data_IF_441909832994
#
_entry.id   IF_441909832994
#
_cell.length_a   1.000
_cell.length_b   1.000
_cell.length_c   1.000
_cell.angle_alpha   90.00
_cell.angle_beta   90.00
_cell.angle_gamma   90.00
#
_symmetry.space_group_name_H-M   'P 1'
#
loop_
_entity.id
_entity.type
_entity.pdbx_description
1 polymer ?
#
# COMPACT_ATOMS: atom_id res chain seq x y z
N UNK A 1 -59.13 -29.84 15.92
CA UNK A 1 -58.87 -29.60 16.96
C UNK A 1 -57.68 -30.08 18.04
N UNK A 2 -56.73 -29.77 18.05
CA UNK A 2 -55.75 -30.12 18.55
C UNK A 2 -55.32 -28.89 19.89
N UNK A 3 -54.86 -29.52 21.25
CA UNK A 3 -54.31 -28.67 22.42
C UNK A 3 -53.14 -28.33 21.93
N UNK A 4 -52.66 -27.26 22.18
CA UNK A 4 -51.14 -26.74 22.58
C UNK A 4 -50.87 -27.33 23.93
N UNK A 5 -50.13 -28.12 24.11
CA UNK A 5 -48.82 -28.21 25.26
C UNK A 5 -48.33 -27.11 25.46
N UNK A 6 -48.64 -26.74 27.05
CA UNK A 6 -48.08 -25.21 27.54
C UNK A 6 -46.44 -26.05 27.82
N UNK A 7 -45.28 -25.70 27.18
CA UNK A 7 -43.98 -26.08 27.51
C UNK A 7 -43.29 -24.87 28.36
N UNK A 8 -43.60 -25.07 29.88
CA UNK A 8 -43.12 -24.02 30.48
C UNK A 8 -41.16 -24.65 31.16
N UNK A 9 -40.31 -23.98 30.36
CA UNK A 9 -39.58 -24.92 31.31
C UNK A 9 -38.42 -23.66 31.78
N UNK A 10 -38.13 -24.35 32.89
CA UNK A 10 -37.44 -23.24 34.06
C UNK A 10 -36.20 -22.98 33.06
N UNK A 11 -36.54 -21.46 33.36
CA UNK A 11 -35.03 -20.78 32.46
C UNK A 11 -33.89 -20.72 34.08
N UNK A 12 -33.10 -21.42 33.50
CA UNK A 12 -31.98 -21.61 34.56
C UNK A 12 -31.56 -20.42 34.89
N UNK A 13 -31.51 -20.10 35.98
CA UNK A 13 -31.07 -18.69 36.69
C UNK A 13 -29.53 -18.74 36.11
N UNK A 14 -28.86 -17.75 35.41
CA UNK A 14 -27.65 -17.48 34.86
C UNK A 14 -26.81 -17.53 36.01
N UNK A 15 -25.23 -17.91 36.14
CA UNK A 15 -24.64 -18.08 37.04
C UNK A 15 -24.27 -16.63 37.34
N UNK A 16 -24.40 -16.07 38.69
CA UNK A 16 -24.02 -15.10 39.76
C UNK A 16 -23.08 -15.12 39.65
N UNK A 17 -22.73 -13.58 38.55
CA UNK A 17 -20.97 -13.00 38.91
C UNK A 17 -20.60 -12.46 39.98
N UNK A 18 -19.72 -12.46 40.57
CA UNK A 18 -19.43 -11.77 41.96
C UNK A 18 -19.00 -10.64 41.66
N UNK A 19 -19.95 -9.68 42.64
CA UNK A 19 -19.23 -7.88 41.86
C UNK A 19 -17.61 -7.86 41.92
N UNK A 20 -17.38 -7.06 41.19
CA UNK A 20 -15.73 -6.91 40.32
C UNK A 20 -15.50 -6.07 42.40
N UNK A 21 -14.23 -6.39 42.25
CA UNK A 21 -13.21 -5.88 43.23
C UNK A 21 -12.82 -4.63 42.32
N UNK A 22 -13.32 -3.54 42.92
CA UNK A 22 -12.93 -2.20 42.55
C UNK A 22 -12.00 -1.47 43.76
N UNK A 23 -11.14 -0.90 42.98
CA UNK A 23 -10.16 -0.43 44.01
C UNK A 23 -11.15 1.12 44.45
N UNK A 24 -10.39 1.64 45.86
CA UNK A 24 -11.30 2.94 46.22
C UNK A 24 -11.33 3.92 45.22
N UNK A 25 -10.65 4.41 44.25
CA UNK A 25 -11.07 5.14 42.69
C UNK A 25 -11.97 4.35 41.71
N UNK A 26 -12.73 3.12 41.71
CA UNK A 26 -13.31 2.44 40.58
C UNK A 26 -12.85 1.59 39.92
N UNK A 27 -11.11 2.02 40.05
CA UNK A 27 -10.48 0.99 38.83
C UNK A 27 -10.59 -0.47 39.06
N UNK A 28 -10.24 -1.25 38.63
CA UNK A 28 -9.88 -2.69 38.42
C UNK A 28 -8.23 -2.90 39.45
N UNK A 29 -8.62 -3.98 40.57
CA UNK A 29 -7.73 -4.08 41.30
C UNK A 29 -6.18 -4.52 41.24
N UNK A 30 -6.04 -5.04 39.61
CA UNK A 30 -4.84 -5.15 39.00
C UNK A 30 -4.57 -4.50 38.06
N UNK A 31 -4.99 -2.80 38.06
CA UNK A 31 -4.46 -2.34 36.81
C UNK A 31 -3.12 -1.84 36.86
N UNK A 32 -2.65 -1.83 35.82
CA UNK A 32 -0.68 -1.78 35.84
C UNK A 32 0.02 -2.93 36.17
N UNK A 33 -0.40 -3.94 36.80
CA UNK A 33 0.41 -5.15 36.92
C UNK A 33 0.57 -6.27 35.57
N UNK A 34 1.96 -6.42 35.63
CA UNK A 34 2.38 -7.73 34.68
C UNK A 34 1.38 -8.82 34.87
N UNK A 35 1.40 -9.08 33.57
CA UNK A 35 0.63 -10.35 33.03
C UNK A 35 1.23 -11.62 33.50
N UNK A 36 1.20 -12.51 33.98
CA UNK A 36 1.83 -13.99 34.67
C UNK A 36 1.23 -15.27 33.93
N UNK A 37 1.56 -16.70 33.76
CA UNK A 37 1.32 -17.52 33.21
C UNK A 37 -0.13 -17.73 33.51
N UNK A 38 -0.43 -17.43 34.64
CA UNK A 38 -1.69 -17.94 35.54
C UNK A 38 -2.68 -16.94 35.02
N UNK A 39 -2.70 -15.79 34.73
CA UNK A 39 -3.61 -15.05 34.26
C UNK A 39 -3.80 -15.65 32.61
N UNK A 40 -3.26 -16.22 32.24
CA UNK A 40 -3.38 -17.14 30.70
C UNK A 40 -3.85 -18.18 31.00
N UNK A 41 -3.54 -19.08 31.85
CA UNK A 41 -4.23 -20.57 32.05
C UNK A 41 -5.80 -19.79 32.76
N UNK A 42 -6.16 -18.84 33.50
CA UNK A 42 -6.97 -18.26 33.89
C UNK A 42 -8.30 -17.89 32.46
N UNK A 43 -7.18 -16.76 32.11
CA UNK A 43 -8.42 -16.56 30.24
C UNK A 43 -8.87 -17.78 29.89
N UNK A 44 -7.62 -18.41 29.76
CA UNK A 44 -8.28 -19.86 28.91
C UNK A 44 -9.55 -20.52 29.25
N UNK A 45 -9.18 -20.73 30.74
CA UNK A 45 -10.44 -21.53 31.73
C UNK A 45 -11.71 -20.57 31.51
N UNK A 46 -11.48 -19.38 31.37
CA UNK A 46 -12.69 -18.46 31.43
C UNK A 46 -13.25 -18.74 30.00
N UNK A 47 -12.20 -18.11 28.90
CA UNK A 47 -13.45 -18.71 27.51
C UNK A 47 -14.30 -20.21 27.27
N UNK A 48 -13.02 -20.95 28.10
CA UNK A 48 -14.24 -22.27 28.04
C UNK A 48 -15.28 -22.77 28.69
N UNK A 49 -15.24 -21.83 29.87
CA UNK A 49 -16.42 -21.82 30.77
C UNK A 49 -17.79 -20.70 30.00
N UNK A 50 -17.18 -20.06 28.70
CA UNK A 50 -18.38 -19.03 28.05
C UNK A 50 -18.20 -18.09 28.37
N UNK A 51 -17.84 -17.37 29.51
CA UNK A 51 -17.87 -16.15 29.29
C UNK A 51 -17.45 -14.65 28.79
N UNK A 52 -18.13 -13.94 28.45
CA UNK A 52 -17.80 -12.89 27.53
C UNK A 52 -16.88 -11.90 28.10
N UNK A 53 -16.34 -11.31 27.09
CA UNK A 53 -15.23 -9.94 27.41
C UNK A 53 -15.59 -8.97 28.83
N UNK A 54 -16.70 -8.23 28.96
CA UNK A 54 -17.05 -7.77 30.58
C UNK A 54 -16.65 -8.65 31.66
N UNK A 55 -17.44 -10.03 31.86
CA UNK A 55 -17.06 -11.12 32.77
C UNK A 55 -16.07 -11.24 33.52
N UNK A 56 -14.59 -11.68 31.99
CA UNK A 56 -13.25 -12.12 31.91
C UNK A 56 -12.66 -11.00 32.06
N UNK A 57 -12.71 -10.10 32.35
CA UNK A 57 -12.63 -9.11 32.61
C UNK A 57 -12.45 -8.54 34.05
N UNK A 58 -13.81 -8.34 34.50
CA UNK A 58 -14.36 -8.47 36.03
C UNK A 58 -13.34 -9.31 36.68
N UNK A 59 -13.66 -11.03 36.22
CA UNK A 59 -13.09 -11.67 36.63
C UNK A 59 -11.51 -12.03 37.27
N UNK A 60 -10.81 -11.59 36.49
CA UNK A 60 -8.71 -10.80 36.03
C UNK A 60 -8.93 -9.52 36.79
N UNK A 61 -10.42 -8.77 37.27
CA UNK A 61 -9.50 -7.71 37.96
C UNK A 61 -9.19 -6.60 36.77
N UNK A 62 -9.28 -7.10 35.57
CA UNK A 62 -8.35 -6.05 34.81
C UNK A 62 -10.09 -5.19 34.06
N UNK A 63 -9.18 -4.51 32.79
CA UNK A 63 -10.18 -3.59 32.41
C UNK A 63 -10.07 -4.19 30.93
N UNK A 64 -11.26 -4.30 30.21
CA UNK A 64 -11.70 -5.01 28.70
C UNK A 64 -10.65 -4.87 27.68
N UNK A 65 -10.22 -3.28 27.63
CA UNK A 65 -9.86 -2.52 26.78
C UNK A 65 -7.63 -3.63 26.70
N UNK A 66 -7.49 -3.78 28.24
CA UNK A 66 -6.66 -4.64 28.61
C UNK A 66 -6.79 -6.35 28.61
N UNK A 67 -7.29 -6.95 28.40
CA UNK A 67 -7.79 -8.02 27.98
C UNK A 67 -8.26 -8.66 26.85
N UNK A 68 -8.77 -7.73 25.61
CA UNK A 68 -9.11 -8.34 24.56
C UNK A 68 -7.57 -8.19 23.60
N UNK A 69 -6.67 -7.53 23.96
CA UNK A 69 -5.29 -7.67 23.41
C UNK A 69 -4.64 -8.85 23.55
N UNK A 70 -4.75 -9.23 24.60
CA UNK A 70 -4.40 -10.95 25.69
C UNK A 70 -5.32 -12.11 24.65
N UNK A 71 -6.56 -11.94 24.61
CA UNK A 71 -7.45 -13.06 24.13
C UNK A 71 -7.28 -13.20 22.47
N UNK A 72 -6.50 -11.91 21.93
CA UNK A 72 -6.15 -11.73 20.72
C UNK A 72 -4.70 -12.51 20.24
N UNK A 73 -3.89 -12.48 21.43
CA UNK A 73 -2.56 -13.39 21.57
C UNK A 73 -2.46 -14.87 21.40
N UNK A 74 -3.77 -15.02 21.93
CA UNK A 74 -3.76 -16.38 22.30
C UNK A 74 -4.33 -17.01 21.13
N UNK A 75 -5.03 -16.00 19.66
CA UNK A 75 -5.38 -17.10 18.52
C UNK A 75 -3.78 -17.28 17.86
N UNK A 76 -3.86 -18.45 17.09
CA UNK A 76 -3.09 -18.82 16.06
C UNK A 76 -1.80 -17.19 14.65
N UNK A 77 -1.02 -17.03 14.73
CA UNK A 77 -0.65 -16.11 14.50
C UNK A 77 -1.33 -15.22 12.65
N UNK A 78 -2.05 -16.70 12.26
CA UNK A 78 -2.59 -16.33 11.08
C UNK A 78 -3.94 -15.23 11.37
N UNK A 79 -4.41 -15.49 12.73
CA UNK A 79 -5.64 -15.32 12.78
C UNK A 79 -5.77 -14.05 13.61
N UNK A 80 -4.83 -13.61 14.27
CA UNK A 80 -4.54 -12.43 14.70
C UNK A 80 -4.93 -11.06 14.43
N UNK A 81 -5.12 -11.11 12.97
CA UNK A 81 -5.41 -10.14 12.22
C UNK A 81 -7.12 -9.66 12.16
N UNK A 82 -7.98 -10.31 12.73
CA UNK A 82 -9.08 -10.30 12.83
C UNK A 82 -9.63 -9.37 13.68
N UNK A 83 -11.23 -8.64 13.25
CA UNK A 83 -11.44 -8.03 13.75
C UNK A 83 -11.89 -8.97 15.26
N UNK A 84 -12.26 -7.18 16.07
CA UNK A 84 -12.02 -7.41 17.56
C UNK A 84 -13.26 -8.09 18.34
N UNK A 85 -14.42 -8.28 17.47
CA UNK A 85 -15.83 -8.95 17.78
C UNK A 85 -16.03 -10.16 17.23
N UNK A 86 -14.22 -10.78 16.49
CA UNK A 86 -14.33 -12.49 16.38
C UNK A 86 -13.54 -12.64 17.23
N UNK A 87 -12.62 -12.14 17.70
CA UNK A 87 -11.32 -12.33 18.79
C UNK A 87 -11.91 -13.50 19.78
N UNK A 88 -13.23 -13.44 20.39
CA UNK A 88 -13.40 -14.41 20.81
C UNK A 88 -14.28 -15.56 20.95
N UNK A 89 -15.33 -15.29 20.06
CA UNK A 89 -15.44 -16.41 19.19
C UNK A 89 -14.82 -17.18 18.56
N UNK A 90 -13.82 -16.93 18.12
CA UNK A 90 -12.92 -17.51 17.38
C UNK A 90 -12.19 -18.25 18.10
N UNK A 91 -11.29 -17.72 19.12
CA UNK A 91 -10.37 -18.20 20.48
C UNK A 91 -11.43 -19.15 21.21
N UNK A 92 -13.02 -19.11 20.81
CA UNK A 92 -13.82 -19.97 21.51
C UNK A 92 -13.93 -21.87 21.11
N UNK A 93 -13.93 -21.49 19.73
CA UNK A 93 -13.96 -22.39 18.78
C UNK A 93 -12.75 -23.41 19.05
N UNK A 94 -11.23 -22.86 19.02
CA UNK A 94 -9.96 -23.47 19.70
C UNK A 94 -10.54 -23.77 20.80
N UNK A 95 -10.22 -23.13 21.79
CA UNK A 95 -10.26 -23.78 23.01
C UNK A 95 -11.61 -24.72 23.36
N UNK A 96 -12.72 -24.92 22.61
CA UNK A 96 -13.74 -25.83 22.26
C UNK A 96 -13.17 -27.80 21.93
N UNK A 97 -12.65 -27.38 20.73
CA UNK A 97 -12.21 -28.36 19.74
C UNK A 97 -10.83 -29.24 20.89
N UNK A 98 -9.93 -28.15 21.23
CA UNK A 98 -8.64 -28.63 22.20
C UNK A 98 -8.72 -28.67 23.50
N UNK A 99 -9.21 -29.56 24.08
CA UNK A 99 -9.34 -29.95 25.71
C UNK A 99 -7.52 -29.63 26.21
N UNK A 100 -6.85 -29.65 25.94
CA UNK A 100 -5.50 -29.33 26.08
C UNK A 100 -4.74 -28.21 25.21
N UNK A 101 -5.85 -27.17 24.82
CA UNK A 101 -5.30 -25.95 24.23
C UNK A 101 -3.78 -25.48 24.77
N UNK A 102 -2.94 -25.13 23.70
CA UNK A 102 -1.51 -25.06 23.89
C UNK A 102 -1.15 -23.99 24.50
N UNK A 103 -1.76 -22.95 25.10
CA UNK A 103 -1.77 -21.65 24.70
C UNK A 103 -0.12 -20.84 24.76
N UNK A 104 0.47 -21.43 25.58
CA UNK A 104 1.98 -20.60 25.93
C UNK A 104 2.75 -21.09 24.37
N UNK A 105 2.22 -22.52 23.67
CA UNK A 105 3.18 -22.44 22.33
C UNK A 105 2.37 -21.13 21.17
N UNK A 106 1.50 -21.15 21.13
CA UNK A 106 0.48 -20.15 20.42
C UNK A 106 1.22 -19.13 20.70
N UNK A 107 1.50 -18.90 22.12
CA UNK A 107 2.08 -17.06 21.95
C UNK A 107 2.97 -16.66 21.20
N UNK A 108 3.91 -18.08 21.49
CA UNK A 108 5.62 -17.70 21.08
C UNK A 108 5.61 -17.72 19.43
N UNK A 109 4.53 -18.45 18.83
CA UNK A 109 4.47 -18.75 17.27
C UNK A 109 4.89 -17.43 16.83
N UNK A 110 5.53 -16.93 15.68
CA UNK A 110 5.66 -15.74 14.92
C UNK A 110 4.86 -15.96 14.02
N UNK A 111 3.96 -14.86 13.41
CA UNK A 111 3.32 -15.05 12.17
C UNK A 111 3.96 -14.88 10.99
N UNK A 112 3.58 -15.63 10.09
CA UNK A 112 4.53 -15.69 8.56
C UNK A 112 4.79 -14.83 8.06
N UNK A 113 6.11 -14.78 7.73
CA UNK A 113 6.35 -13.32 6.88
C UNK A 113 5.44 -13.06 5.97
N UNK A 114 4.88 -11.86 6.14
CA UNK A 114 3.72 -10.74 5.10
C UNK A 114 4.30 -11.41 3.61
N UNK A 115 3.11 -11.67 2.93
CA UNK A 115 3.99 -11.83 1.30
C UNK A 115 4.12 -10.26 0.44
N UNK A 116 5.48 -11.10 -0.17
CA UNK A 116 6.07 -9.34 -1.04
C UNK A 116 4.85 -9.15 -1.81
N UNK A 117 4.07 -8.09 -1.89
CA UNK A 117 3.20 -7.78 -2.99
C UNK A 117 4.07 -6.95 -3.75
N UNK A 118 4.96 -7.65 -5.11
CA UNK A 118 4.66 -6.44 -5.72
C UNK A 118 4.16 -5.99 -6.63
N UNK A 119 3.91 -4.66 -6.10
CA UNK A 119 3.18 -3.42 -7.45
C UNK A 119 4.15 -3.38 -8.34
N UNK A 120 3.21 -4.30 -9.84
CA UNK A 120 4.30 -3.52 -11.00
C UNK A 120 3.02 -2.08 -11.24
N UNK A 121 4.41 -0.83 -11.14
CA UNK A 121 3.31 -0.18 -11.94
C UNK A 121 3.29 -0.20 -13.54
N UNK A 122 2.06 -0.09 -14.09
CA UNK A 122 2.20 -0.33 -15.68
C UNK A 122 2.02 1.43 -16.25
N UNK A 123 2.77 1.84 -16.51
CA UNK A 123 2.93 3.21 -17.15
C UNK A 123 1.79 2.97 -18.73
N UNK A 124 0.53 4.12 -18.81
CA UNK A 124 0.23 4.40 -20.13
C UNK A 124 1.02 5.18 -20.95
N UNK A 125 0.29 5.75 -22.24
CA UNK A 125 0.71 6.46 -23.36
C UNK A 125 2.46 6.78 -23.20
N UNK A 126 2.76 8.01 -23.38
CA UNK A 126 4.03 8.42 -23.61
C UNK A 126 4.62 7.82 -22.84
N UNK A 127 4.62 7.94 -21.12
CA UNK A 127 5.29 7.40 -20.46
C UNK A 127 5.30 5.72 -20.19
N UNK A 128 4.51 5.34 -20.94
CA UNK A 128 4.61 3.57 -20.95
C UNK A 128 5.62 3.29 -22.55
N UNK A 129 6.20 4.16 -22.88
CA UNK A 129 6.99 3.98 -24.06
C UNK A 129 8.26 3.48 -23.51
N UNK A 130 8.96 2.32 -24.05
CA UNK A 130 10.87 2.01 -23.58
C UNK A 130 11.23 3.37 -24.51
N UNK A 131 12.57 3.24 -23.13
CA UNK A 131 13.34 4.51 -24.04
C UNK A 131 13.88 4.46 -25.52
N UNK A 132 14.06 3.71 -25.69
CA UNK A 132 14.54 3.55 -27.05
C UNK A 132 13.41 4.09 -28.31
N UNK A 133 12.60 3.58 -27.58
CA UNK A 133 10.75 3.48 -28.53
C UNK A 133 10.53 5.14 -28.52
N UNK A 134 10.59 5.97 -27.43
CA UNK A 134 10.37 7.59 -26.96
C UNK A 134 11.14 8.12 -27.46
N UNK A 135 12.72 7.93 -28.07
CA UNK A 135 13.48 8.94 -29.01
C UNK A 135 13.29 8.76 -30.20
N UNK A 136 12.81 7.53 -30.89
CA UNK A 136 12.67 7.29 -32.05
C UNK A 136 11.23 7.66 -32.22
N UNK A 137 10.14 8.55 -31.46
CA UNK A 137 8.73 8.32 -31.87
C UNK A 137 8.97 9.78 -31.79
N UNK A 138 9.61 11.05 -30.28
CA UNK A 138 10.35 12.15 -31.13
C UNK A 138 10.64 12.66 -32.02
N UNK A 139 12.03 11.62 -32.29
CA UNK A 139 12.90 11.96 -33.49
C UNK A 139 11.76 12.21 -34.65
N UNK A 140 10.91 10.89 -35.00
CA UNK A 140 10.16 10.97 -35.92
C UNK A 140 9.02 12.26 -35.61
N UNK A 141 8.68 12.46 -34.83
CA UNK A 141 7.68 13.95 -34.67
C UNK A 141 8.02 14.99 -34.56
N UNK A 142 9.69 15.39 -34.36
CA UNK A 142 10.13 16.60 -34.73
C UNK A 142 10.38 16.35 -36.51
N UNK A 143 10.41 15.39 -37.63
CA UNK A 143 10.40 15.37 -38.80
C UNK A 143 9.35 15.62 -39.30
N UNK A 144 7.92 15.40 -38.71
CA UNK A 144 6.61 15.22 -39.03
C UNK A 144 6.06 16.50 -39.19
N UNK A 145 6.20 17.72 -40.39
CA UNK A 145 5.38 18.80 -40.47
C UNK A 145 3.96 18.79 -40.36
N UNK A 146 3.41 18.08 -39.83
CA UNK A 146 1.72 17.86 -39.66
C UNK A 146 2.07 17.11 -38.61
N UNK A 147 2.52 17.12 -37.21
CA UNK A 147 2.25 16.89 -35.95
C UNK A 147 1.66 17.84 -35.24
N UNK A 148 0.69 16.81 -34.24
CA UNK A 148 0.03 17.93 -33.14
C UNK A 148 0.99 18.71 -32.20
N UNK A 149 1.61 19.91 -32.52
CA UNK A 149 2.11 20.63 -31.27
C UNK A 149 2.21 19.82 -30.05
N UNK A 150 1.15 19.78 -29.25
CA UNK A 150 0.49 19.46 -28.20
C UNK A 150 1.20 17.79 -27.85
N UNK A 151 1.08 17.03 -28.71
CA UNK A 151 1.47 15.61 -28.91
C UNK A 151 3.33 15.78 -29.13
N UNK A 152 3.97 16.82 -29.89
CA UNK A 152 5.26 16.93 -30.00
C UNK A 152 5.90 17.58 -28.46
N UNK A 153 5.34 18.43 -27.72
CA UNK A 153 5.48 19.06 -26.76
C UNK A 153 5.92 17.70 -25.33
N UNK A 154 4.54 17.18 -25.51
CA UNK A 154 4.53 16.03 -24.42
C UNK A 154 5.38 14.49 -24.80
N UNK A 155 5.98 14.35 -25.77
CA UNK A 155 6.80 13.74 -26.36
C UNK A 155 8.75 13.99 -26.08
N UNK A 156 8.54 15.29 -26.32
CA UNK A 156 10.24 15.78 -25.80
C UNK A 156 10.02 16.21 -24.57
N UNK A 157 9.30 16.60 -23.55
CA UNK A 157 9.13 17.41 -22.24
C UNK A 157 9.69 15.22 -21.38
N UNK A 158 9.04 14.30 -22.17
CA UNK A 158 9.26 13.30 -21.54
C UNK A 158 10.59 12.88 -21.77
N UNK A 159 10.77 12.87 -23.07
CA UNK A 159 12.32 12.84 -23.39
C UNK A 159 13.42 13.51 -22.42
N UNK A 160 13.03 14.54 -22.13
CA UNK A 160 13.93 15.35 -21.17
C UNK A 160 14.08 15.02 -19.62
N UNK A 161 12.33 14.64 -19.03
CA UNK A 161 12.27 14.02 -18.36
C UNK A 161 12.78 12.85 -17.87
N UNK A 162 13.54 11.95 -18.91
CA UNK A 162 13.79 10.64 -18.59
C UNK A 162 15.54 11.24 -18.82
N UNK A 163 16.14 12.35 -19.54
CA UNK A 163 17.38 12.55 -19.51
C UNK A 163 17.76 11.81 -20.86
N UNK A 164 16.68 11.64 -21.73
CA UNK A 164 17.11 10.93 -23.23
C UNK A 164 17.31 11.53 -24.35
N UNK A 165 17.73 13.50 -23.80
CA UNK A 165 17.72 14.70 -24.51
C UNK A 165 19.35 14.81 -25.16
N UNK A 166 19.84 13.61 -25.07
CA UNK A 166 21.12 13.81 -25.28
C UNK A 166 21.18 12.71 -27.04
N UNK A 167 20.43 11.69 -26.50
CA UNK A 167 20.47 10.54 -27.69
C UNK A 167 19.89 11.20 -28.56
N UNK A 168 18.71 11.69 -28.60
CA UNK A 168 17.74 12.84 -29.09
C UNK A 168 18.94 13.83 -30.22
N UNK A 169 19.36 14.11 -29.49
CA UNK A 169 19.95 15.60 -30.21
C UNK A 169 21.51 14.88 -30.93
N UNK A 170 22.07 13.80 -30.44
CA UNK A 170 22.78 13.14 -31.35
C UNK A 170 22.23 12.45 -32.88
N UNK A 171 20.97 12.13 -32.75
CA UNK A 171 20.05 11.51 -33.90
C UNK A 171 19.90 12.72 -34.54
N UNK A 172 19.98 14.32 -34.06
CA UNK A 172 19.29 15.04 -35.01
C UNK A 172 20.63 15.66 -35.68
N UNK A 173 21.66 15.62 -34.71
CA UNK A 173 22.98 16.02 -35.27
C UNK A 173 23.47 15.72 -36.31
N UNK A 174 23.01 13.53 -36.15
CA UNK A 174 23.81 12.77 -37.69
C UNK A 174 22.97 13.01 -38.81
N UNK A 175 21.40 13.45 -38.45
CA UNK A 175 20.87 13.39 -39.73
C UNK A 175 21.32 14.94 -40.40
N UNK A 176 21.56 15.69 -39.66
CA UNK A 176 21.86 17.26 -40.28
C UNK A 176 23.17 17.18 -41.10
N UNK A 177 24.24 16.85 -40.66
CA UNK A 177 25.49 15.86 -40.94
C UNK A 177 25.37 15.19 -42.75
N UNK A 178 24.24 14.66 -42.46
CA UNK A 178 23.80 13.63 -43.97
C UNK A 178 22.96 14.29 -44.56
N UNK A 179 22.96 15.83 -44.89
CA UNK A 179 22.10 17.05 -45.23
C UNK A 179 23.26 17.09 -46.94
N UNK A 180 22.42 17.25 -48.07
CA UNK A 180 22.78 17.94 -48.34
C UNK A 180 22.82 19.61 -49.17
N UNK A 181 23.04 20.17 -49.24
CA UNK A 181 24.37 20.71 -48.60
C UNK A 181 24.91 20.27 -47.15
N UNK A 182 25.72 19.89 -46.77
CA UNK A 182 26.01 19.11 -45.16
C UNK A 182 25.89 20.17 -44.34
N UNK A 183 25.58 20.28 -42.93
CA UNK A 183 25.89 21.50 -42.13
C UNK A 183 27.40 21.03 -41.34
N UNK A 184 27.84 22.19 -41.15
CA UNK A 184 29.02 21.77 -40.43
C UNK A 184 28.76 21.08 -38.67
N UNK A 185 29.53 20.28 -38.36
CA UNK A 185 29.83 20.05 -37.01
C UNK A 185 28.59 21.21 -35.82
N UNK A 186 29.23 22.27 -35.54
CA UNK A 186 28.70 23.31 -34.51
C UNK A 186 27.24 23.82 -34.98
N UNK A 187 27.02 23.77 -36.52
CA UNK A 187 26.15 24.50 -37.30
C UNK A 187 24.88 23.31 -36.77
N UNK A 188 24.93 21.86 -37.03
CA UNK A 188 24.33 20.82 -36.11
C UNK A 188 23.68 20.74 -35.12
N UNK A 189 24.97 21.26 -34.47
CA UNK A 189 24.68 20.95 -33.04
C UNK A 189 23.67 21.80 -32.36
N UNK A 190 23.82 23.51 -32.99
CA UNK A 190 23.21 24.17 -32.67
C UNK A 190 21.59 23.93 -32.96
N UNK A 191 21.53 23.71 -34.61
CA UNK A 191 20.28 23.61 -34.73
C UNK A 191 19.54 22.40 -34.50
N UNK A 192 19.85 21.34 -34.17
CA UNK A 192 19.44 20.23 -33.06
C UNK A 192 18.83 20.55 -31.57
N UNK A 193 19.70 21.30 -31.13
CA UNK A 193 19.25 22.36 -29.64
C UNK A 193 18.52 22.65 -29.71
N UNK A 194 18.87 23.77 -31.12
CA UNK A 194 17.52 25.08 -30.87
C UNK A 194 15.87 24.12 -31.52
N UNK A 195 15.98 23.24 -32.42
CA UNK A 195 15.10 22.32 -32.58
C UNK A 195 14.43 22.12 -31.33
N UNK A 196 15.09 21.22 -30.51
CA UNK A 196 14.62 20.64 -28.90
C UNK A 196 13.93 21.98 -28.05
N UNK A 197 14.74 22.85 -28.36
CA UNK A 197 13.99 23.84 -27.32
C UNK A 197 12.96 24.30 -27.73
N UNK A 198 12.63 24.80 -29.29
CA UNK A 198 11.32 25.28 -29.85
C UNK A 198 10.01 24.05 -29.36
N UNK A 199 10.53 22.86 -29.80
CA UNK A 199 9.78 21.70 -29.79
C UNK A 199 8.92 21.45 -28.09
N UNK A 200 9.47 22.15 -27.15
CA UNK A 200 9.45 22.21 -25.37
C UNK A 200 8.69 23.53 -25.61
N UNK A 201 8.45 24.42 -25.94
CA UNK A 201 8.08 26.10 -25.93
C UNK A 201 8.91 26.84 -25.52
N UNK A 202 10.53 26.44 -25.53
CA UNK A 202 11.18 27.61 -24.59
C UNK A 202 12.03 28.83 -26.10
N UNK A 203 11.85 29.46 -25.72
CA UNK A 203 12.28 30.78 -26.47
C UNK A 203 14.03 30.72 -26.37
N UNK A 204 14.48 30.43 -27.44
CA UNK A 204 15.94 30.00 -27.28
C UNK A 204 16.46 31.70 -27.41
N UNK A 205 16.78 32.27 -26.14
CA UNK A 205 16.84 33.74 -25.97
C UNK A 205 18.73 33.61 -26.17
N UNK A 206 19.34 33.43 -26.65
CA UNK A 206 20.51 33.34 -27.58
C UNK A 206 20.56 33.44 -29.02
N UNK A 207 20.98 34.37 -29.72
CA UNK A 207 21.13 34.67 -31.25
C UNK A 207 21.92 35.73 -31.18
N UNK A 208 23.30 35.23 -31.60
CA UNK A 208 24.23 36.05 -32.38
C UNK A 208 24.46 35.40 -33.93
N UNK A 209 23.40 34.60 -34.48
CA UNK A 209 23.02 33.68 -35.55
C UNK A 209 21.65 33.86 -36.26
N UNK A 210 21.20 34.72 -35.67
CA UNK A 210 19.57 35.01 -36.64
C UNK A 210 19.78 35.73 -38.29
N UNK A 211 21.22 35.74 -37.94
CA UNK A 211 21.08 36.30 -39.42
C UNK A 211 21.77 35.54 -41.26
N UNK A 212 21.56 34.25 -40.14
CA UNK A 212 21.49 33.45 -42.03
C UNK A 212 20.00 32.91 -42.73
N UNK A 213 20.09 33.00 -43.52
CA UNK A 213 18.53 32.85 -44.34
C UNK A 213 18.49 31.42 -44.84
N UNK A 214 18.30 30.94 -44.03
CA UNK A 214 17.74 29.22 -44.31
C UNK A 214 16.05 28.55 -44.11
N UNK A 215 15.13 30.04 -44.27
CA UNK A 215 14.07 29.90 -44.56
C UNK A 215 13.31 29.81 -45.56
N UNK A 216 13.94 28.93 -46.46
CA UNK A 216 13.26 29.16 -47.87
C UNK A 216 12.96 27.67 -48.30
N UNK A 217 11.79 27.48 -47.97
CA UNK A 217 10.90 26.20 -49.04
C UNK A 217 11.27 24.87 -48.92
N UNK A 218 10.02 24.06 -48.07
CA UNK A 218 9.99 22.78 -48.16
C UNK A 218 9.42 22.99 -49.49
#
# INVERSE_FOLDING_TARGET
>A
MTPFHDVNAPHGTPPQVPRPRRDARGRPGRSGQPWGDEDYERLVALVREGHDVPAIADALERTEGAVTPRLRALLPPEQRAILADRVLPTLRGHVREQPDYPWAEVMVRLPPPAPVVQRVVHHAGVAGLEPALLVEVAWALLHCETADAGAVHEVCDEVVGRGLDHELTARLVSALLCRVPPATPDEARYAATARLDRARGLTSSRSRYDDHPWDHGW
#
